data_IF_463641268393
#
_entry.id   IF_463641268393
#
_cell.length_a   1.000
_cell.length_b   1.000
_cell.length_c   1.000
_cell.angle_alpha   90.00
_cell.angle_beta   90.00
_cell.angle_gamma   90.00
#
_symmetry.space_group_name_H-M   'P 1'
#
loop_
_entity.id
_entity.type
_entity.pdbx_description
1 polymer ?
#
# COMPACT_ATOMS: atom_id res chain seq x y z
N UNK A 1 1.41 -6.58 16.75
CA UNK A 1 0.38 -6.62 15.88
C UNK A 1 0.23 -5.75 15.04
N UNK A 2 -0.60 -4.66 15.74
CA UNK A 2 -1.02 -3.45 15.42
C UNK A 2 0.14 -2.60 14.50
N UNK A 3 1.21 -2.53 14.87
CA UNK A 3 2.02 -1.81 14.27
C UNK A 3 2.62 -2.09 13.30
N UNK A 4 2.56 -3.08 13.14
CA UNK A 4 3.11 -3.89 11.66
C UNK A 4 1.47 -3.96 10.34
N UNK A 5 0.48 -3.71 11.00
CA UNK A 5 -0.43 -3.43 10.61
C UNK A 5 -0.57 -2.07 9.89
N UNK A 6 0.11 -0.67 10.45
CA UNK A 6 -0.50 0.44 10.19
C UNK A 6 1.29 0.48 9.51
N UNK A 7 2.29 -0.07 9.43
CA UNK A 7 3.30 -0.03 8.13
C UNK A 7 2.61 -0.40 6.99
N UNK A 8 2.13 -1.65 7.29
CA UNK A 8 1.60 -2.24 6.02
C UNK A 8 0.52 -0.90 5.02
N UNK A 9 -0.60 -1.15 5.58
CA UNK A 9 -1.48 0.43 5.18
C UNK A 9 -0.44 1.69 4.58
N UNK A 10 0.10 1.88 5.61
CA UNK A 10 1.34 3.47 4.36
C UNK A 10 1.89 2.80 3.79
N UNK A 11 2.43 1.73 3.71
CA UNK A 11 2.83 1.47 2.07
C UNK A 11 2.06 1.02 1.14
N UNK A 12 0.61 0.75 1.45
CA UNK A 12 -0.15 0.50 0.40
C UNK A 12 -0.78 1.82 -0.08
N UNK A 13 -0.91 2.66 0.99
CA UNK A 13 -1.17 4.52 0.91
C UNK A 13 0.07 4.85 -0.73
N UNK A 14 1.50 4.59 -0.26
CA UNK A 14 2.36 5.04 -0.88
C UNK A 14 2.15 4.98 -1.99
N UNK A 15 2.42 3.11 -2.22
CA UNK A 15 2.43 2.04 -3.29
C UNK A 15 0.56 2.88 -4.49
N UNK A 16 -0.13 2.98 -3.92
CA UNK A 16 -1.57 3.66 -3.99
C UNK A 16 -1.31 5.12 -5.21
N UNK A 17 -1.06 6.02 -4.40
CA UNK A 17 -0.26 7.50 -4.75
C UNK A 17 0.42 7.27 -5.95
N UNK A 18 1.71 6.72 -5.78
CA UNK A 18 2.44 6.79 -6.80
C UNK A 18 2.12 6.21 -8.12
N UNK A 19 1.01 5.25 -8.00
CA UNK A 19 0.42 4.56 -9.47
C UNK A 19 -1.12 5.37 -9.71
N UNK A 20 -1.51 6.12 -8.92
CA UNK A 20 -2.75 6.74 -9.50
C UNK A 20 -3.04 7.47 -10.56
N UNK A 21 -2.09 8.12 -10.73
CA UNK A 21 -2.38 9.25 -11.96
C UNK A 21 -2.51 8.19 -13.31
N UNK A 22 -1.67 6.90 -13.42
CA UNK A 22 -1.61 6.34 -15.11
C UNK A 22 -2.43 5.60 -15.04
N UNK A 23 -3.58 4.99 -13.68
CA UNK A 23 -4.77 4.77 -13.71
C UNK A 23 -6.03 5.48 -14.20
N UNK A 24 -5.86 6.38 -13.28
CA UNK A 24 -7.05 7.60 -13.83
C UNK A 24 -6.77 8.73 -15.20
N UNK A 25 -5.89 8.53 -15.48
CA UNK A 25 -5.66 8.94 -17.09
C UNK A 25 -6.17 8.21 -18.28
N UNK A 26 -5.87 6.70 -18.10
CA UNK A 26 -6.55 5.41 -18.96
C UNK A 26 -7.86 5.36 -18.66
N UNK A 27 -8.25 5.53 -17.50
CA UNK A 27 -9.75 5.64 -17.08
C UNK A 27 -10.58 6.79 -17.97
N UNK A 28 -10.34 7.95 -17.67
CA UNK A 28 -10.12 9.20 -18.67
C UNK A 28 -10.34 9.05 -20.10
N UNK A 29 -9.04 8.55 -20.63
CA UNK A 29 -9.34 8.24 -22.32
C UNK A 29 -9.94 6.91 -22.77
N UNK A 30 -10.69 6.10 -21.63
CA UNK A 30 -11.55 4.87 -21.86
C UNK A 30 -10.20 3.76 -22.51
N UNK A 31 -9.23 3.86 -22.31
CA UNK A 31 -7.98 2.90 -22.78
C UNK A 31 -8.19 1.61 -21.53
N UNK A 32 -7.73 0.60 -22.11
CA UNK A 32 -7.31 -0.59 -21.61
C UNK A 32 -6.67 -0.19 -20.06
N UNK A 33 -7.77 -0.78 -19.22
CA UNK A 33 -7.76 -0.16 -17.90
C UNK A 33 -7.13 -1.45 -17.17
N UNK A 34 -6.70 -3.01 -17.79
CA UNK A 34 -6.37 -3.84 -16.86
C UNK A 34 -4.31 -3.93 -16.70
N UNK A 35 -3.86 -3.60 -17.54
CA UNK A 35 -2.57 -3.55 -17.40
C UNK A 35 -1.87 -2.52 -16.43
N UNK A 36 -2.76 -1.37 -16.19
CA UNK A 36 -2.83 -0.55 -14.93
C UNK A 36 -3.10 -0.40 -13.91
N UNK A 37 -4.50 -1.08 -13.66
CA UNK A 37 -4.84 -1.52 -12.56
C UNK A 37 -4.22 -3.07 -11.91
N UNK A 38 -3.58 -3.99 -12.69
CA UNK A 38 -2.48 -4.57 -12.34
C UNK A 38 -1.20 -4.35 -12.01
N UNK A 39 -0.86 -3.22 -12.28
CA UNK A 39 0.44 -2.13 -11.96
C UNK A 39 0.56 -1.58 -10.65
N UNK A 40 -0.94 -0.91 -10.86
CA UNK A 40 -1.38 -0.28 -9.40
C UNK A 40 -1.53 -1.05 -8.22
N UNK A 41 -2.32 -2.08 -8.48
CA UNK A 41 -2.31 -3.39 -7.30
C UNK A 41 -1.08 -3.88 -6.65
N UNK A 42 -0.36 -4.62 -7.58
CA UNK A 42 1.05 -4.91 -7.22
C UNK A 42 1.72 -3.95 -6.95
N UNK A 43 2.13 -2.70 -6.79
CA UNK A 43 3.21 -1.45 -6.61
C UNK A 43 2.26 -1.14 -4.79
N UNK A 44 1.19 -1.14 -4.92
CA UNK A 44 0.37 -1.08 -3.56
C UNK A 44 0.35 -1.53 -2.42
N UNK A 45 0.51 -3.22 -2.81
CA UNK A 45 0.78 -4.53 -2.45
C UNK A 45 2.18 -4.55 -1.94
N UNK A 46 3.18 -4.86 -3.36
CA UNK A 46 4.44 -4.49 -2.64
C UNK A 46 4.78 -3.67 -1.88
N UNK A 47 5.12 -2.29 -1.98
CA UNK A 47 5.40 -1.71 -1.10
C UNK A 47 4.70 -1.57 0.31
N UNK A 48 3.28 -2.45 0.53
CA UNK A 48 3.17 -2.21 2.06
C UNK A 48 3.54 -3.63 2.47
N UNK A 49 4.18 -4.55 1.37
CA UNK A 49 4.52 -5.93 1.96
C UNK A 49 6.29 -5.19 2.10
N UNK A 50 6.55 -4.66 1.65
CA UNK A 50 8.16 -4.53 2.04
C UNK A 50 8.11 -3.37 3.22
N UNK A 51 7.11 -2.89 3.61
CA UNK A 51 7.10 -1.61 4.76
C UNK A 51 6.99 -2.93 6.10
N UNK A 52 6.91 -3.95 6.00
CA UNK A 52 6.99 -4.68 7.02
C UNK A 52 7.94 -5.71 7.50
N UNK A 53 8.74 -5.85 6.07
CA UNK A 53 9.95 -6.55 6.22
C UNK A 53 10.90 -5.96 7.39
N UNK A 54 11.24 -5.06 7.54
CA UNK A 54 12.27 -4.54 8.86
C UNK A 54 11.57 -5.17 10.26
N UNK A 55 10.78 -5.11 10.65
CA UNK A 55 9.69 -5.80 11.81
C UNK A 55 9.96 -7.55 11.24
N UNK A 56 9.98 -8.22 10.21
CA UNK A 56 10.00 -9.38 10.09
C UNK A 56 11.27 -9.87 10.17
N UNK A 57 12.17 -9.10 10.26
CA UNK A 57 13.57 -9.13 10.30
C UNK A 57 14.26 -9.35 11.48
N UNK A 58 13.44 -8.32 12.27
CA UNK A 58 13.57 -7.93 13.74
C UNK A 58 13.22 -9.29 14.23
N UNK A 59 12.34 -9.82 14.49
CA UNK A 59 11.43 -11.13 14.91
C UNK A 59 12.37 -12.24 14.17
N UNK A 60 12.99 -12.38 13.42
CA UNK A 60 13.92 -13.14 12.91
C UNK A 60 15.23 -13.33 13.48
N UNK A 61 15.62 -12.64 13.96
CA UNK A 61 16.95 -11.89 15.40
C UNK A 61 17.88 -11.45 14.25
N UNK A 62 17.92 -10.63 13.13
CA UNK A 62 18.86 -9.71 12.48
C UNK A 62 19.03 -8.56 13.50
N UNK A 63 20.45 -7.96 13.39
CA UNK A 63 20.43 -6.80 14.48
C UNK A 63 20.28 -6.16 13.95
N UNK A 64 20.19 -5.13 14.76
CA UNK A 64 19.78 -3.90 14.33
C UNK A 64 19.90 -2.68 13.47
N UNK A 65 21.32 -2.90 13.24
CA UNK A 65 21.40 -1.83 12.65
C UNK A 65 21.16 -2.41 11.13
N UNK A 66 21.32 -3.74 10.68
CA UNK A 66 20.91 -4.25 9.23
C UNK A 66 19.29 -3.61 8.71
N UNK A 67 18.53 -3.94 9.64
CA UNK A 67 17.19 -3.18 9.68
C UNK A 67 16.24 -1.83 9.86
N UNK A 68 17.78 -1.28 10.23
CA UNK A 68 17.96 0.34 10.13
C UNK A 68 18.50 0.88 8.32
N UNK A 69 19.32 0.51 8.39
CA UNK A 69 19.75 0.72 7.11
C UNK A 69 18.92 1.42 5.99
N UNK A 70 19.45 2.50 5.51
CA UNK A 70 18.89 3.19 4.61
C UNK A 70 18.02 2.90 3.13
N UNK A 71 18.38 1.80 3.01
CA UNK A 71 17.40 0.85 1.86
C UNK A 71 16.04 -0.02 2.49
N UNK A 72 16.61 -0.61 3.81
CA UNK A 72 15.45 -1.19 4.24
C UNK A 72 14.47 -0.06 5.05
N UNK A 73 14.72 1.13 4.88
CA UNK A 73 14.06 2.46 5.30
C UNK A 73 13.07 3.11 4.01
N UNK A 74 12.11 2.06 3.63
CA UNK A 74 10.96 3.35 2.10
C UNK A 74 11.01 4.40 3.31
N UNK A 75 10.46 4.36 4.34
CA UNK A 75 9.72 5.28 5.25
C UNK A 75 11.38 6.24 5.94
N UNK A 76 11.98 6.65 5.41
CA UNK A 76 12.79 7.61 5.90
C UNK A 76 12.25 8.58 6.88
N UNK A 77 11.12 8.51 7.47
CA UNK A 77 10.64 8.67 8.60
C UNK A 77 9.82 7.72 9.75
N UNK A 78 10.00 6.62 9.54
CA UNK A 78 9.53 5.56 10.23
C UNK A 78 9.99 5.78 11.61
N UNK A 79 10.61 6.44 12.00
CA UNK A 79 11.43 7.02 13.78
C UNK A 79 10.48 8.09 14.22
N UNK A 80 10.08 9.12 13.12
CA UNK A 80 8.95 10.29 13.01
C UNK A 80 7.85 9.61 13.40
N UNK A 81 7.33 9.17 12.42
CA UNK A 81 5.99 8.21 12.30
C UNK A 81 5.65 7.62 13.40
N UNK A 82 6.87 6.72 13.85
CA UNK A 82 7.02 5.83 15.38
C UNK A 82 6.83 6.75 16.65
N UNK A 83 7.09 8.09 16.61
CA UNK A 83 6.83 8.87 17.78
C UNK A 83 5.46 9.35 17.70
N UNK A 84 4.96 9.35 16.60
CA UNK A 84 3.77 10.46 16.48
C UNK A 84 2.49 9.73 16.81
N UNK A 85 2.64 8.33 16.34
CA UNK A 85 1.77 6.99 16.92
C UNK A 85 1.77 6.48 18.27
N UNK A 86 1.68 6.84 19.44
CA UNK A 86 2.00 6.78 20.68
C UNK A 86 0.14 5.96 20.68
N UNK A 87 -0.64 7.13 20.21
CA UNK A 87 -1.80 7.11 20.39
C UNK A 87 -3.11 6.25 19.52
N UNK A 88 -2.15 5.59 18.40
CA UNK A 88 -3.17 5.16 16.91
C UNK A 88 -3.42 4.23 17.38
N UNK A 89 -4.06 2.98 18.05
CA UNK A 89 -3.93 1.17 17.52
C UNK A 89 -5.54 1.08 16.89
N UNK A 90 -6.23 1.68 16.42
CA UNK A 90 -7.26 1.53 15.70
C UNK A 90 -6.81 2.09 14.09
N UNK A 91 -5.93 3.06 13.87
CA UNK A 91 -5.94 3.20 12.78
C UNK A 91 -5.54 2.80 11.81
N UNK A 92 -4.31 1.60 11.57
CA UNK A 92 -3.93 0.36 10.93
C UNK A 92 -4.89 0.26 10.21
N UNK A 93 -5.34 -0.94 10.86
CA UNK A 93 -6.66 -1.99 10.27
C UNK A 93 -7.72 -0.85 9.81
N UNK A 94 -8.19 0.11 10.17
CA UNK A 94 -9.24 1.45 9.55
C UNK A 94 -8.82 2.03 8.41
N UNK A 95 -7.37 2.41 7.68
CA UNK A 95 -6.73 2.92 7.15
C UNK A 95 -6.88 1.61 5.92
N UNK A 96 -6.39 0.57 6.29
CA UNK A 96 -6.39 -0.49 5.15
C UNK A 96 -7.72 -0.86 4.51
N UNK A 97 -9.09 -1.03 5.60
CA UNK A 97 -9.86 -1.66 5.52
C UNK A 97 -10.53 -0.91 4.23
N UNK A 98 -10.37 0.86 4.52
CA UNK A 98 -11.10 1.86 3.71
C UNK A 98 -10.16 1.27 1.82
N UNK A 99 -8.59 1.40 2.65
CA UNK A 99 -7.92 1.35 0.95
C UNK A 99 -7.96 -0.09 0.20
N UNK A 100 -8.70 -1.36 0.42
CA UNK A 100 -8.97 -2.31 0.38
C UNK A 100 -10.64 -1.89 -0.42
N UNK A 101 -11.15 -1.44 0.15
CA UNK A 101 -12.47 -1.05 -0.01
C UNK A 101 -12.56 -0.26 -1.54
N UNK A 102 -11.99 0.81 -1.63
CA UNK A 102 -11.46 1.11 -2.66
C UNK A 102 -10.74 0.51 -3.49
N UNK A 103 -10.01 0.26 -3.62
CA UNK A 103 -9.16 -0.40 -4.28
C UNK A 103 -10.54 -1.86 -5.12
N UNK A 104 -11.58 -2.64 -4.27
CA UNK A 104 -12.17 -3.22 -4.85
C UNK A 104 -13.71 -2.62 -5.13
N UNK A 105 -13.85 -1.34 -5.38
CA UNK A 105 -14.79 -0.60 -6.01
C UNK A 105 -14.52 -0.32 -7.10
N UNK A 106 -12.95 -0.07 -7.57
CA UNK A 106 -12.14 0.56 -8.78
C UNK A 106 -12.29 -0.61 -9.85
N UNK A 107 -11.91 -1.74 -9.12
CA UNK A 107 -11.82 -3.30 -9.59
C UNK A 107 -13.52 -3.36 -10.35
N UNK A 108 -14.77 -3.72 -9.47
CA UNK A 108 -15.94 -3.60 -9.57
C UNK A 108 -16.08 -2.58 -10.93
N UNK A 109 -15.84 -1.61 -11.18
CA UNK A 109 -16.35 -0.48 -11.94
C UNK A 109 -15.62 -1.00 -13.20
N UNK A 110 -14.39 -0.50 -12.85
CA UNK A 110 -13.25 -1.06 -14.09
C UNK A 110 -13.88 -2.83 -14.80
N UNK A 111 -14.69 -3.88 -13.88
CA UNK A 111 -15.15 -4.77 -15.19
C UNK A 111 -16.43 -4.45 -15.49
N UNK A 112 -17.56 -3.88 -14.84
CA UNK A 112 -18.51 -3.11 -15.34
C UNK A 112 -18.77 -2.44 -16.79
N UNK A 113 -17.48 -1.85 -16.71
CA UNK A 113 -17.05 -0.92 -17.98
C UNK A 113 -16.46 -2.42 -18.73
N UNK A 114 -15.67 -3.39 -18.80
CA UNK A 114 -15.37 -4.13 -19.62
C UNK A 114 -16.38 -5.21 -20.28
N UNK A 115 -17.35 -5.56 -19.84
CA UNK A 115 -18.21 -6.13 -20.01
C UNK A 115 -18.95 -5.98 -21.38
N UNK A 116 -19.18 -6.26 -22.56
CA UNK A 116 -20.03 -6.47 -23.42
C UNK A 116 -21.23 -6.28 -22.96
N UNK A 117 -22.27 -5.04 -23.87
CA UNK A 117 -23.53 -5.14 -23.64
C UNK A 117 -24.56 -6.52 -23.80
N UNK A 118 -25.00 -6.72 -22.56
CA UNK A 118 -25.86 -8.34 -23.19
C UNK A 118 -27.16 -8.09 -24.29
#
# INVERSE_FOLDING_TARGET
>A
MMHSTLHFSLGMVVGTALTYRPLLDAWRRKAALAPHLRRWLIVAYGLGVYAIVPNLLRRAGVPHDLCEAWFMNIFLLSSALNRSIQGSALYGPFVMGILVTAQYAVLLRAIHRSAPPA
#
